data_IF_903910661199
#
_entry.id   IF_903910661199
#
_cell.length_a   1.000
_cell.length_b   1.000
_cell.length_c   1.000
_cell.angle_alpha   90.00
_cell.angle_beta   90.00
_cell.angle_gamma   90.00
#
_symmetry.space_group_name_H-M   'P 1'
#
loop_
_entity.id
_entity.type
_entity.pdbx_description
1 polymer ?
#
# COMPACT_ATOMS: atom_id res chain seq x y z
N UNK A 1 -60.50 -63.64 -5.86
CA UNK A 1 -60.00 -62.76 -5.20
C UNK A 1 -58.48 -63.39 -5.49
N UNK A 2 -57.97 -61.51 -6.14
CA UNK A 2 -56.79 -61.44 -6.30
C UNK A 2 -56.47 -60.49 -5.63
N UNK A 3 -55.30 -60.25 -4.69
CA UNK A 3 -54.92 -59.08 -3.89
C UNK A 3 -53.78 -58.57 -4.21
N UNK A 4 -54.38 -57.21 -5.25
CA UNK A 4 -52.90 -56.26 -5.60
C UNK A 4 -52.01 -55.99 -4.33
N UNK A 5 -51.03 -56.06 -4.38
CA UNK A 5 -50.07 -55.19 -3.29
C UNK A 5 -49.32 -53.86 -4.48
N UNK A 6 -49.74 -52.93 -3.55
CA UNK A 6 -49.32 -51.22 -3.63
C UNK A 6 -47.69 -51.68 -2.92
N UNK A 7 -46.96 -51.67 -3.98
CA UNK A 7 -45.04 -50.96 -3.47
C UNK A 7 -44.91 -49.42 -3.71
N UNK A 8 -44.86 -48.75 -2.46
CA UNK A 8 -44.84 -47.60 -2.57
C UNK A 8 -43.38 -46.84 -3.13
N UNK A 9 -43.38 -46.59 -3.96
CA UNK A 9 -42.24 -45.87 -4.94
C UNK A 9 -41.66 -44.67 -4.08
N UNK A 10 -40.67 -44.61 -3.57
CA UNK A 10 -39.79 -43.89 -2.55
C UNK A 10 -38.63 -42.94 -3.52
N UNK A 11 -39.73 -41.79 -3.92
CA UNK A 11 -38.96 -40.96 -4.83
C UNK A 11 -37.66 -40.41 -3.73
N UNK A 12 -36.54 -40.39 -4.03
CA UNK A 12 -35.36 -39.95 -3.35
C UNK A 12 -35.31 -38.63 -3.96
N UNK A 13 -35.29 -37.55 -3.66
CA UNK A 13 -35.24 -36.35 -3.83
C UNK A 13 -33.49 -36.14 -3.82
N UNK A 14 -33.22 -36.13 -4.73
CA UNK A 14 -31.55 -35.62 -5.11
C UNK A 14 -31.17 -34.32 -4.93
N UNK A 15 -30.97 -33.97 -3.56
CA UNK A 15 -30.89 -32.33 -3.36
C UNK A 15 -29.10 -32.18 -3.73
N UNK A 16 -29.05 -31.59 -4.96
CA UNK A 16 -28.22 -30.86 -6.40
C UNK A 16 -27.51 -30.10 -5.05
N UNK A 17 -26.63 -30.51 -4.55
CA UNK A 17 -25.23 -29.60 -4.05
C UNK A 17 -24.63 -28.67 -4.75
N UNK A 18 -25.40 -27.61 -4.86
CA UNK A 18 -24.72 -26.66 -5.86
C UNK A 18 -23.50 -25.91 -5.82
N UNK A 19 -22.32 -26.20 -6.38
CA UNK A 19 -21.06 -25.72 -5.83
C UNK A 19 -20.54 -24.70 -5.25
N UNK A 20 -20.39 -24.39 -3.91
CA UNK A 20 -20.35 -23.15 -3.04
C UNK A 20 -19.30 -21.89 -4.27
N UNK A 21 -19.76 -21.04 -4.98
CA UNK A 21 -18.81 -20.13 -5.61
C UNK A 21 -18.20 -20.11 -4.76
N UNK A 22 -16.85 -20.37 -4.34
CA UNK A 22 -15.55 -20.06 -3.92
C UNK A 22 -15.23 -18.08 -4.76
N UNK A 23 -15.02 -17.57 -3.85
CA UNK A 23 -15.29 -16.30 -3.96
C UNK A 23 -13.88 -15.74 -4.69
N UNK A 24 -14.32 -15.92 -6.10
CA UNK A 24 -12.74 -15.60 -7.29
C UNK A 24 -11.94 -14.11 -6.83
N UNK A 25 -11.29 -13.85 -6.60
CA UNK A 25 -10.47 -12.78 -6.72
C UNK A 25 -10.66 -12.42 -7.99
N UNK A 26 -11.24 -11.01 -8.02
CA UNK A 26 -11.83 -10.02 -8.70
C UNK A 26 -10.06 -9.41 -8.60
N UNK A 27 -9.22 -9.34 -10.08
CA UNK A 27 -8.05 -8.89 -10.45
C UNK A 27 -8.59 -7.29 -11.20
N UNK A 28 -8.15 -6.28 -10.83
CA UNK A 28 -8.82 -5.19 -11.90
C UNK A 28 -7.77 -4.57 -12.66
N UNK A 29 -6.55 -4.51 -11.85
CA UNK A 29 -5.22 -4.22 -12.05
C UNK A 29 -4.46 -5.32 -12.39
N UNK A 30 -3.00 -4.81 -12.88
CA UNK A 30 -1.69 -5.65 -12.58
C UNK A 30 -1.16 -4.42 -12.18
N UNK A 31 0.02 -4.78 -11.50
CA UNK A 31 1.40 -3.47 -10.79
C UNK A 31 1.99 -3.09 -12.02
N UNK A 32 1.93 -3.62 -12.96
CA UNK A 32 2.42 -3.38 -14.10
C UNK A 32 1.87 -2.04 -15.08
N UNK A 33 0.60 -2.74 -15.11
CA UNK A 33 -0.29 -1.29 -15.96
C UNK A 33 -1.07 -0.51 -15.39
N UNK A 34 -1.03 -0.26 -14.29
CA UNK A 34 -0.85 0.68 -13.16
C UNK A 34 0.23 1.56 -12.91
N UNK A 35 1.19 1.08 -12.76
CA UNK A 35 2.64 2.31 -12.85
C UNK A 35 2.87 2.44 -14.13
N UNK A 36 2.70 2.00 -15.18
CA UNK A 36 2.67 2.60 -17.02
C UNK A 36 1.63 3.77 -16.93
N UNK A 37 0.39 3.33 -16.14
CA UNK A 37 -0.52 4.62 -16.49
C UNK A 37 -0.69 5.72 -15.42
N UNK A 38 -0.06 5.93 -14.25
CA UNK A 38 0.29 6.46 -13.40
C UNK A 38 1.58 7.31 -13.93
N UNK A 39 2.66 6.64 -14.07
CA UNK A 39 3.67 7.17 -14.87
C UNK A 39 4.48 7.53 -16.14
N UNK A 40 3.53 7.23 -16.85
CA UNK A 40 3.31 7.42 -18.45
C UNK A 40 4.24 8.59 -18.65
N UNK A 41 4.33 9.79 -18.29
CA UNK A 41 5.43 10.68 -18.76
C UNK A 41 6.76 10.67 -17.80
N UNK A 42 7.13 10.10 -16.68
CA UNK A 42 8.29 9.57 -16.41
C UNK A 42 9.36 8.87 -17.68
N UNK A 43 10.55 8.78 -17.52
CA UNK A 43 11.88 8.48 -18.33
C UNK A 43 12.05 6.85 -18.09
N UNK A 44 11.91 6.75 -16.44
CA UNK A 44 11.85 5.70 -15.96
C UNK A 44 11.53 4.76 -14.65
N UNK A 45 11.18 4.06 -14.37
CA UNK A 45 10.35 3.59 -13.13
C UNK A 45 11.15 2.02 -12.16
N UNK A 46 12.15 2.46 -11.44
CA UNK A 46 12.65 1.44 -10.54
C UNK A 46 12.08 1.25 -9.27
N UNK A 47 12.46 0.18 -8.97
CA UNK A 47 11.83 -0.12 -7.83
C UNK A 47 13.39 -0.76 -6.81
N UNK A 48 12.72 -0.28 -5.03
CA UNK A 48 14.14 -0.40 -4.21
C UNK A 48 13.01 -1.15 -3.12
N UNK A 49 14.37 -2.29 -2.71
CA UNK A 49 13.52 -3.29 -1.90
C UNK A 49 13.98 -2.51 -0.04
N UNK A 50 12.95 -1.75 0.79
CA UNK A 50 13.34 -1.14 1.96
C UNK A 50 13.33 -2.02 2.88
N UNK A 51 13.97 -2.51 3.46
CA UNK A 51 14.31 -3.24 5.06
C UNK A 51 13.95 -2.36 5.79
N UNK A 52 13.07 -2.90 6.83
CA UNK A 52 12.43 -2.07 8.14
C UNK A 52 13.62 -2.46 9.07
N UNK A 53 14.98 -1.89 9.87
CA UNK A 53 14.95 -2.03 10.91
C UNK A 53 14.68 -1.91 12.08
N UNK A 54 14.94 -2.51 13.24
CA UNK A 54 14.36 -2.52 14.45
C UNK A 54 13.90 -0.88 14.88
N UNK A 55 14.62 -0.11 15.43
CA UNK A 55 14.79 1.40 15.33
C UNK A 55 13.56 1.95 13.99
N UNK A 56 13.56 1.82 12.96
CA UNK A 56 12.94 2.38 12.34
C UNK A 56 11.43 1.52 12.18
N UNK A 57 11.40 0.35 12.56
CA UNK A 57 10.02 -0.29 13.05
C UNK A 57 9.60 -0.11 13.96
N UNK A 58 10.05 0.43 15.18
CA UNK A 58 9.11 1.20 16.29
C UNK A 58 8.72 2.49 16.11
N UNK A 59 9.47 3.22 15.38
CA UNK A 59 9.00 4.53 15.18
C UNK A 59 7.75 4.68 14.20
N UNK A 60 7.21 3.78 13.49
CA UNK A 60 6.45 3.63 12.28
C UNK A 60 5.09 2.74 13.48
N UNK A 61 5.42 1.61 14.28
CA UNK A 61 4.35 1.54 14.92
C UNK A 61 3.98 2.00 15.59
N UNK A 62 4.87 3.06 16.71
CA UNK A 62 4.01 3.90 17.51
C UNK A 62 3.81 5.16 16.47
N UNK A 63 3.81 5.39 15.16
CA UNK A 63 2.70 6.40 14.59
C UNK A 63 1.72 6.29 14.19
N UNK A 64 1.54 4.68 13.56
CA UNK A 64 0.06 3.86 13.25
C UNK A 64 -0.62 3.85 14.19
N UNK A 65 -0.19 3.55 15.88
CA UNK A 65 -0.49 2.52 16.81
C UNK A 65 -0.79 1.21 16.93
N UNK A 66 -0.56 0.40 15.71
CA UNK A 66 -0.28 -1.03 15.12
C UNK A 66 1.32 -1.58 14.94
N UNK A 67 1.54 -2.47 14.92
CA UNK A 67 2.51 -3.27 14.30
C UNK A 67 2.42 -3.39 12.79
N UNK A 68 3.87 -3.02 11.95
CA UNK A 68 4.00 -3.26 10.67
C UNK A 68 3.52 -4.44 10.47
N UNK A 69 3.05 -5.51 9.40
CA UNK A 69 2.83 -6.68 9.17
C UNK A 69 4.26 -7.88 8.45
N UNK A 70 4.70 -6.55 7.55
CA UNK A 70 6.31 -7.01 6.76
C UNK A 70 7.52 -6.27 7.63
N UNK A 71 8.59 -7.00 7.64
CA UNK A 71 9.69 -6.22 7.36
C UNK A 71 10.55 -5.99 6.50
N UNK A 72 10.09 -6.30 5.35
CA UNK A 72 10.89 -5.03 3.72
C UNK A 72 9.41 -5.02 3.34
N UNK A 73 9.55 -4.20 2.28
CA UNK A 73 8.47 -3.48 1.37
C UNK A 73 9.27 -2.96 0.10
N UNK A 74 8.21 -3.02 -0.95
CA UNK A 74 9.16 -2.82 -2.52
C UNK A 74 8.30 -1.51 -3.06
N UNK A 75 9.18 -0.23 -2.78
CA UNK A 75 8.63 0.96 -3.20
C UNK A 75 9.38 1.05 -4.55
N UNK A 76 8.59 1.52 -5.36
CA UNK A 76 8.93 1.97 -6.32
C UNK A 76 8.89 3.27 -6.92
N UNK A 77 10.11 3.93 -7.62
CA UNK A 77 10.80 5.49 -7.87
C UNK A 77 10.13 5.56 -9.22
N UNK A 78 9.71 6.45 -9.69
CA UNK A 78 9.88 7.32 -11.02
C UNK A 78 10.56 8.46 -11.17
N UNK A 79 11.05 8.53 -12.65
CA UNK A 79 11.80 9.57 -12.03
C UNK A 79 12.41 10.09 -13.82
N UNK A 80 12.37 11.26 -13.96
CA UNK A 80 13.09 12.18 -15.16
C UNK A 80 14.36 12.68 -15.37
N UNK A 81 14.89 12.35 -15.50
CA UNK A 81 16.61 12.10 -15.15
C UNK A 81 16.87 11.92 -13.84
N UNK A 82 17.43 13.25 -13.07
CA UNK A 82 17.90 13.30 -11.70
C UNK A 82 16.20 13.71 -10.87
N UNK A 83 15.25 14.47 -11.41
CA UNK A 83 13.98 14.63 -10.58
C UNK A 83 13.32 13.52 -10.70
N UNK A 84 12.73 13.27 -9.15
CA UNK A 84 11.83 12.21 -8.73
C UNK A 84 10.74 12.92 -9.38
N UNK A 85 9.70 12.14 -9.73
CA UNK A 85 8.59 12.32 -10.45
C UNK A 85 7.54 12.01 -9.33
N UNK A 86 7.87 10.65 -8.98
CA UNK A 86 6.80 10.09 -7.51
C UNK A 86 7.40 8.99 -7.41
N UNK A 87 6.42 8.53 -6.24
CA UNK A 87 6.38 7.44 -5.40
C UNK A 87 5.30 6.54 -5.84
N UNK A 88 5.75 4.91 -6.08
CA UNK A 88 4.14 4.10 -5.51
C UNK A 88 4.29 2.62 -4.64
N UNK A 89 3.37 2.30 -3.48
CA UNK A 89 4.06 1.10 -3.03
C UNK A 89 2.63 0.50 -3.48
N UNK A 90 2.59 -1.16 -3.21
CA UNK A 90 1.73 -1.98 -3.26
C UNK A 90 1.92 -2.72 -2.28
N UNK A 91 0.22 -2.76 -1.64
CA UNK A 91 0.54 -3.66 -0.02
C UNK A 91 -0.88 -3.97 0.05
N UNK A 92 -1.31 -5.15 0.93
CA UNK A 92 -2.34 -5.93 1.38
C UNK A 92 -2.49 -5.59 2.71
N UNK A 93 -3.94 -5.31 2.85
CA UNK A 93 -4.83 -5.21 4.25
C UNK A 93 -5.95 -6.09 3.90
N UNK A 94 -5.79 -7.23 5.18
CA UNK A 94 -7.09 -7.56 5.63
C UNK A 94 -8.47 -7.13 5.55
N UNK A 95 -9.09 -7.56 4.77
CA UNK A 95 -10.75 -7.16 5.14
C UNK A 95 -11.71 -7.14 5.76
N UNK A 96 -12.97 -8.18 5.68
CA UNK A 96 -13.63 -8.88 6.48
C UNK A 96 -12.71 -10.38 6.71
N UNK A 97 -12.97 -10.63 5.72
CA UNK A 97 -11.99 -12.14 5.83
C UNK A 97 -10.82 -12.51 4.67
N UNK A 98 -10.48 -11.79 3.88
CA UNK A 98 -9.67 -12.22 2.79
C UNK A 98 -8.74 -10.94 2.68
N UNK A 99 -7.81 -10.96 1.86
CA UNK A 99 -7.16 -9.64 1.90
C UNK A 99 -7.22 -9.11 0.66
N UNK A 100 -7.29 -7.48 0.75
CA UNK A 100 -7.97 -6.35 -0.32
C UNK A 100 -6.13 -5.92 -0.78
N UNK A 101 -6.19 -5.98 -1.90
CA UNK A 101 -5.05 -5.52 -2.73
C UNK A 101 -5.19 -4.00 -3.11
N UNK A 102 -3.76 -3.32 -2.25
CA UNK A 102 -4.14 -1.54 -2.85
C UNK A 102 -2.90 -1.01 -3.20
N UNK A 103 -2.95 -0.45 -4.20
CA UNK A 103 -1.64 0.60 -4.87
C UNK A 103 -2.29 2.14 -4.49
N UNK A 104 -1.19 2.75 -3.47
CA UNK A 104 -1.17 3.97 -3.27
C UNK A 104 -0.11 4.52 -4.17
N UNK A 105 -0.17 5.93 -4.33
CA UNK A 105 0.80 6.56 -5.32
C UNK A 105 0.95 8.23 -4.96
N UNK A 106 2.19 8.62 -4.61
CA UNK A 106 2.90 9.66 -4.28
C UNK A 106 3.49 10.15 -5.14
N UNK A 107 3.09 11.99 -4.75
CA UNK A 107 4.61 12.97 -5.44
C UNK A 107 5.64 13.02 -4.71
N UNK A 108 6.81 13.15 -5.49
CA UNK A 108 8.07 13.37 -4.65
C UNK A 108 7.86 14.14 -3.50
N UNK A 109 7.16 14.73 -2.92
CA UNK A 109 6.95 15.43 -1.68
C UNK A 109 6.27 14.08 -0.42
N UNK A 110 5.86 13.48 -1.15
CA UNK A 110 5.30 11.97 -0.20
C UNK A 110 3.57 12.48 0.04
N UNK A 111 2.93 13.41 -1.06
CA UNK A 111 1.23 13.67 -0.70
C UNK A 111 0.98 12.67 -2.22
N UNK A 112 -0.19 11.67 -1.17
CA UNK A 112 -1.40 10.67 -2.32
C UNK A 112 -1.80 11.54 -3.53
N UNK A 113 -0.98 10.71 -4.40
CA UNK A 113 -1.67 11.49 -5.56
C UNK A 113 -3.31 10.41 -6.35
N UNK A 114 -2.94 9.51 -5.86
CA UNK A 114 -3.90 8.39 -6.00
C UNK A 114 -3.79 6.89 -5.41
N UNK A 115 -5.11 6.67 -5.43
CA UNK A 115 -5.04 4.91 -4.47
C UNK A 115 -6.10 4.22 -5.02
N UNK A 116 -5.61 3.22 -5.37
CA UNK A 116 -6.27 1.72 -6.50
C UNK A 116 -6.53 0.37 -5.56
N UNK A 117 -7.70 0.04 -5.92
CA UNK A 117 -7.78 -1.07 -5.70
C UNK A 117 -7.33 -2.34 -6.74
N UNK A 118 -6.27 -2.77 -6.73
CA UNK A 118 -5.51 -4.15 -7.42
C UNK A 118 -6.16 -5.37 -7.50
N UNK A 119 -6.59 -6.17 -6.09
CA UNK A 119 -7.77 -6.85 -6.33
C UNK A 119 -8.31 -7.01 -5.05
N UNK A 120 -9.64 -7.72 -5.07
CA UNK A 120 -10.67 -7.56 -4.26
C UNK A 120 -11.10 -8.95 -3.99
N UNK A 121 -11.23 -9.95 -2.84
CA UNK A 121 -11.41 -11.27 -2.81
C UNK A 121 -12.82 -11.45 -1.75
N UNK A 122 -13.27 -9.97 -1.59
CA UNK A 122 -14.44 -9.98 -0.71
C UNK A 122 -15.44 -10.38 -1.05
N UNK A 123 -16.53 -10.99 -0.77
CA UNK A 123 -18.47 -10.83 -1.81
C UNK A 123 -18.77 -9.58 -1.49
N UNK A 124 -18.36 -8.77 -0.89
CA UNK A 124 -19.53 -7.77 -0.57
C UNK A 124 -18.14 -6.55 0.15
N UNK A 125 -18.74 -5.34 -0.38
CA UNK A 125 -17.56 -3.70 0.13
C UNK A 125 -16.70 -3.22 -0.81
N UNK A 126 -17.29 -3.63 -2.26
CA UNK A 126 -16.33 -3.21 -3.56
C UNK A 126 -16.66 -2.04 -4.04
N UNK A 127 -17.33 -1.24 -3.11
CA UNK A 127 -17.90 0.29 -2.86
C UNK A 127 -16.41 0.98 -2.92
N UNK A 128 -15.50 0.48 -2.11
CA UNK A 128 -14.70 1.64 -2.10
C UNK A 128 -13.56 1.80 -3.14
N UNK A 129 -14.29 1.06 -4.34
CA UNK A 129 -13.83 1.37 -5.64
C UNK A 129 -13.97 2.74 -6.41
N UNK A 130 -14.78 2.71 -5.63
CA UNK A 130 -15.62 4.18 -6.11
C UNK A 130 -14.93 5.15 -6.34
N UNK A 131 -14.79 6.16 -6.96
CA UNK A 131 -13.71 7.48 -7.30
C UNK A 131 -14.12 8.23 -6.19
N UNK A 132 -15.23 8.81 -6.03
CA UNK A 132 -15.74 9.70 -4.73
C UNK A 132 -15.14 9.02 -3.47
N UNK A 133 -15.18 7.91 -3.52
CA UNK A 133 -14.46 7.45 -2.16
C UNK A 133 -12.55 7.76 -2.02
N UNK A 134 -12.27 7.19 -3.05
CA UNK A 134 -10.74 7.33 -3.58
C UNK A 134 -10.33 8.51 -3.40
N UNK A 135 -10.81 9.22 -4.05
CA UNK A 135 -10.85 11.40 -3.89
C UNK A 135 -9.89 11.54 -2.24
N UNK A 136 -10.80 11.13 -1.33
CA UNK A 136 -10.36 11.45 -0.06
C UNK A 136 -9.22 11.34 0.33
N UNK A 137 -8.65 10.56 -0.30
CA UNK A 137 -7.04 10.72 0.15
C UNK A 137 -6.45 11.52 -0.64
N UNK A 138 -6.66 12.14 -1.52
CA UNK A 138 -5.93 12.94 -2.34
C UNK A 138 -5.17 14.08 -1.52
N UNK A 139 -3.84 14.89 -1.70
CA UNK A 139 -2.99 15.05 -1.14
C UNK A 139 -2.96 15.06 0.27
N UNK A 140 -3.51 14.01 0.70
CA UNK A 140 -2.54 13.55 1.99
C UNK A 140 -1.68 13.00 2.32
N UNK A 141 -0.85 13.28 2.96
CA UNK A 141 0.37 12.49 3.86
C UNK A 141 0.79 12.21 4.98
N UNK A 142 1.92 12.01 5.72
CA UNK A 142 2.54 11.03 7.00
C UNK A 142 1.32 12.16 7.90
N UNK A 143 1.79 13.33 7.79
CA UNK A 143 1.34 14.29 8.69
C UNK A 143 -0.71 14.27 9.03
N UNK A 144 -1.15 13.60 7.72
CA UNK A 144 -2.03 13.19 8.01
C UNK A 144 -3.45 12.51 8.34
N UNK A 145 -4.39 12.44 9.17
CA UNK A 145 -5.33 11.15 9.75
C UNK A 145 -6.00 10.43 8.66
N UNK A 146 -6.11 9.20 9.49
CA UNK A 146 -6.99 8.47 8.33
C UNK A 146 -7.78 7.69 8.61
N UNK A 147 -8.72 8.39 9.55
CA UNK A 147 -9.88 8.07 10.71
C UNK A 147 -10.76 7.61 9.31
N UNK A 148 -11.36 5.73 9.38
CA UNK A 148 -12.65 5.88 8.82
C UNK A 148 -13.51 6.17 9.58
N UNK A 149 -15.02 6.83 9.18
CA UNK A 149 -16.12 7.62 9.72
C UNK A 149 -15.53 9.28 10.73
N UNK A 150 -14.37 9.64 10.68
CA UNK A 150 -13.78 10.55 10.78
C UNK A 150 -13.45 11.22 9.80
N UNK A 151 -11.85 11.47 9.66
CA UNK A 151 -11.34 12.24 9.12
C UNK A 151 -11.89 11.47 7.11
N UNK A 152 -12.19 9.94 7.26
CA UNK A 152 -12.73 9.33 5.73
C UNK A 152 -13.80 9.32 5.68
N UNK A 153 -14.90 9.69 5.19
CA UNK A 153 -16.48 9.18 5.46
C UNK A 153 -16.01 7.46 4.81
N UNK A 154 -16.80 6.63 5.19
CA UNK A 154 -17.26 5.54 4.92
C UNK A 154 -18.05 4.96 3.98
N UNK A 155 -18.23 4.21 3.11
CA UNK A 155 -19.58 3.53 2.58
C UNK A 155 -20.29 2.69 3.27
N UNK A 156 -21.65 2.97 2.89
CA UNK A 156 -22.54 2.01 3.60
C UNK A 156 -22.28 0.58 2.72
N UNK A 157 -22.40 -0.44 3.72
CA UNK A 157 -21.98 -1.75 3.45
C UNK A 157 -20.85 -1.84 3.19
N UNK A 158 -19.91 -0.92 3.19
CA UNK A 158 -18.60 -1.38 2.90
C UNK A 158 -17.58 -0.87 4.09
N UNK A 159 -17.94 -0.80 5.25
CA UNK A 159 -17.27 0.31 6.86
C UNK A 159 -15.88 -0.57 6.49
N UNK A 160 -15.84 -1.93 6.28
CA UNK A 160 -14.43 -2.88 7.10
C UNK A 160 -13.82 -2.24 5.75
N UNK A 161 -13.29 -2.74 4.57
CA UNK A 161 -12.98 -2.37 3.25
C UNK A 161 -12.77 -0.94 3.54
N UNK A 162 -13.43 0.00 3.74
CA UNK A 162 -13.23 1.52 3.70
C UNK A 162 -12.19 1.98 4.73
N UNK A 163 -12.56 1.22 6.11
CA UNK A 163 -11.16 0.58 7.17
C UNK A 163 -9.81 0.40 6.82
N UNK A 164 -9.81 -0.73 5.80
CA UNK A 164 -8.40 -1.70 5.60
C UNK A 164 -8.12 -0.33 4.59
N UNK A 165 -8.93 0.33 3.35
CA UNK A 165 -8.11 1.14 2.65
C UNK A 165 -7.68 1.87 3.46
N UNK A 166 -8.16 2.72 4.81
CA UNK A 166 -7.57 3.95 5.40
C UNK A 166 -6.16 3.70 5.98
N UNK A 167 -5.91 2.08 6.51
CA UNK A 167 -4.97 1.36 7.07
C UNK A 167 -3.88 1.35 5.87
N UNK A 168 -4.25 1.07 4.92
CA UNK A 168 -2.94 0.78 4.49
C UNK A 168 -2.15 1.82 3.11
N UNK A 169 -3.40 2.85 3.24
CA UNK A 169 -2.78 4.12 2.99
C UNK A 169 -1.97 4.74 3.86
N UNK A 170 -2.61 4.95 5.14
CA UNK A 170 -1.79 5.43 6.43
C UNK A 170 -0.48 4.66 6.16
N UNK A 171 -0.47 3.33 6.11
CA UNK A 171 0.90 2.43 6.22
C UNK A 171 1.69 3.08 4.99
N UNK A 172 1.37 3.46 3.91
CA UNK A 172 1.87 3.51 2.58
C UNK A 172 2.88 4.86 3.19
N UNK A 173 1.94 6.03 3.55
CA UNK A 173 2.26 7.61 4.02
C UNK A 173 3.61 7.15 4.57
N UNK A 174 3.39 6.33 5.99
CA UNK A 174 4.20 5.98 6.99
C UNK A 174 5.59 5.76 5.89
N UNK A 175 5.58 4.88 5.20
CA UNK A 175 6.74 4.11 5.06
C UNK A 175 7.71 5.07 3.75
N UNK A 176 6.42 5.91 3.08
CA UNK A 176 7.22 7.17 2.13
C UNK A 176 7.96 8.03 2.49
N UNK A 177 6.90 8.54 3.94
CA UNK A 177 8.04 9.61 5.07
C UNK A 177 9.67 9.31 5.46
N UNK A 178 9.47 7.61 5.88
CA UNK A 178 10.60 7.23 6.18
C UNK A 178 11.63 7.02 5.65
N UNK A 179 10.66 6.91 3.93
CA UNK A 179 12.05 6.70 2.93
C UNK A 179 12.49 8.12 2.49
N UNK A 180 11.86 9.20 2.59
CA UNK A 180 12.35 10.53 2.49
C UNK A 180 13.56 10.89 3.25
N UNK A 181 12.97 10.60 4.64
CA UNK A 181 13.68 10.82 5.87
C UNK A 181 15.10 10.51 5.88
N UNK A 182 15.35 9.33 5.04
CA UNK A 182 16.26 8.78 5.02
C UNK A 182 17.38 8.87 3.54
N UNK A 183 17.26 9.65 2.39
CA UNK A 183 16.90 10.17 1.36
C UNK A 183 17.99 11.33 1.81
N UNK A 184 16.89 12.20 2.85
CA UNK A 184 17.99 13.62 3.42
C UNK A 184 18.87 13.48 3.96
N UNK A 185 19.05 12.20 4.93
CA UNK A 185 19.97 12.15 5.54
C UNK A 185 21.10 11.77 4.74
N UNK A 186 21.41 10.72 4.11
CA UNK A 186 22.24 10.62 2.78
C UNK A 186 23.09 11.47 2.16
N UNK A 187 21.77 12.34 1.56
CA UNK A 187 22.46 13.66 0.99
C UNK A 187 23.33 14.48 1.94
N UNK A 188 22.74 15.12 2.96
CA UNK A 188 23.27 15.51 3.87
C UNK A 188 24.52 14.86 4.54
N UNK A 189 24.60 13.98 4.40
CA UNK A 189 26.14 12.62 4.67
C UNK A 189 26.82 13.46 3.40
N UNK A 190 26.78 13.28 2.49
CA UNK A 190 27.13 13.55 1.38
C UNK A 190 28.00 14.53 1.21
N UNK A 191 27.36 15.56 1.27
CA UNK A 191 27.62 16.56 0.98
C UNK A 191 28.73 17.74 2.13
N UNK A 192 28.45 16.68 3.48
CA UNK A 192 29.38 16.97 4.61
C UNK A 192 31.19 16.61 4.03
N UNK A 193 31.47 14.44 3.79
CA UNK A 193 32.03 14.61 3.51
C UNK A 193 33.42 15.03 2.96
N UNK A 194 33.25 15.96 1.95
CA UNK A 194 34.66 17.13 1.30
C UNK A 194 34.97 18.22 2.05
N UNK A 195 33.85 18.53 2.84
CA UNK A 195 34.21 19.64 3.88
C UNK A 195 34.90 19.60 4.97
N UNK A 196 35.06 18.21 5.32
CA UNK A 196 35.46 17.49 6.86
C UNK A 196 37.54 17.24 6.18
N UNK A 197 37.21 16.70 4.81
CA UNK A 197 38.60 16.27 3.92
C UNK A 197 39.25 17.45 3.85
N UNK A 198 38.55 18.75 3.61
CA UNK A 198 39.28 20.10 3.55
C UNK A 198 39.99 20.75 4.73
N UNK A 199 39.35 20.07 5.79
CA UNK A 199 39.73 20.45 7.17
C UNK A 199 40.71 20.08 7.32
N UNK A 200 40.81 18.87 7.66
CA UNK A 200 41.74 18.29 7.97
C UNK A 200 43.47 17.98 6.99
N UNK A 201 43.01 18.61 6.09
CA UNK A 201 44.38 19.50 5.43
C UNK A 201 45.20 20.56 5.50
N UNK A 202 44.28 20.94 6.01
CA UNK A 202 45.11 22.71 6.20
C UNK A 202 45.54 22.68 7.72
N UNK A 203 45.33 21.76 8.50
CA UNK A 203 46.46 21.57 10.17
C UNK A 203 47.86 20.96 9.78
N UNK A 204 48.60 20.77 8.82
CA UNK A 204 49.87 20.66 8.52
C UNK A 204 50.69 21.53 8.06
N UNK A 205 50.86 22.42 8.54
CA UNK A 205 52.67 23.22 8.19
C UNK A 205 52.71 24.71 9.44
N UNK A 206 53.57 24.70 10.22
CA UNK A 206 54.05 25.20 10.92
C UNK A 206 54.78 24.76 12.34
N UNK A 207 55.71 23.92 12.09
CA UNK A 207 56.37 24.14 12.87
C UNK A 207 58.01 23.47 12.61
N UNK A 208 58.57 24.82 12.27
CA UNK A 208 59.92 24.96 11.92
C UNK A 208 60.50 26.43 12.69
N UNK A 209 61.41 26.01 13.62
CA UNK A 209 62.33 27.01 14.11
C UNK A 209 62.41 27.79 15.40
#
# INVERSE_FOLDING_TARGET
MARGSLVPMLVCALAALAPARGARAEQFWTPQALLAEQFKSSQQVSYVRARIDTALRARIDARLGRQLPKSEYTLFVAKTGERIDGYALFDEQVGQHEPISFATFFDAAGRVTRVEVVAYREPYGDGIRAERFRRQFLGRSVRSRFRAGDDIDTISGATISSRSMCIAVERAAALIDAWLQKQAVEVASADRAPALAKASSGARLSTTQ
#
